data_IF_746380763441
#
_entry.id   IF_746380763441
#
_cell.length_a   1.000
_cell.length_b   1.000
_cell.length_c   1.000
_cell.angle_alpha   90.00
_cell.angle_beta   90.00
_cell.angle_gamma   90.00
#
_symmetry.space_group_name_H-M   'P 1'
#
loop_
_entity.id
_entity.type
_entity.pdbx_description
1 polymer ?
#
# COMPACT_ATOMS: atom_id res chain seq x y z
N UNK A 1 -27.71 14.95 7.08
CA UNK A 1 -26.45 14.91 8.18
C UNK A 1 -25.84 14.13 8.16
N UNK A 2 -25.42 12.98 7.22
CA UNK A 2 -24.17 12.04 7.37
C UNK A 2 -23.65 12.77 9.09
N UNK A 3 -23.83 11.78 10.01
CA UNK A 3 -23.27 11.82 11.75
C UNK A 3 -21.75 10.81 11.10
N UNK A 4 -20.60 11.54 11.10
CA UNK A 4 -19.11 11.45 11.32
C UNK A 4 -19.63 10.08 12.34
N UNK A 5 -18.77 8.92 11.86
CA UNK A 5 -18.80 8.21 13.04
C UNK A 5 -17.70 8.76 13.98
N UNK A 6 -18.18 8.01 15.28
CA UNK A 6 -17.14 8.83 16.61
C UNK A 6 -15.81 8.17 16.21
N UNK A 7 -14.52 8.70 16.48
CA UNK A 7 -13.33 8.21 16.64
C UNK A 7 -12.93 7.42 17.59
N UNK A 8 -12.91 5.89 17.15
CA UNK A 8 -12.99 5.27 18.19
C UNK A 8 -11.42 4.78 18.92
N UNK A 9 -10.30 5.53 18.18
CA UNK A 9 -8.82 5.17 18.12
C UNK A 9 -8.08 6.79 18.12
N UNK A 10 -6.65 6.50 19.06
CA UNK A 10 -5.85 7.76 18.54
C UNK A 10 -4.64 6.70 18.11
N UNK A 11 -4.75 7.86 17.27
CA UNK A 11 -3.31 7.08 16.26
C UNK A 11 -1.62 8.00 16.45
N UNK A 12 -0.90 7.37 15.62
CA UNK A 12 0.56 8.19 16.38
C UNK A 12 0.74 9.65 16.97
N UNK A 13 -0.14 10.24 15.92
CA UNK A 13 0.03 11.67 16.27
C UNK A 13 -0.71 11.80 17.45
N UNK A 14 -1.98 11.27 17.57
CA UNK A 14 -2.98 11.94 18.46
C UNK A 14 -2.16 11.42 20.09
N UNK A 15 -1.48 10.74 19.98
CA UNK A 15 -0.60 9.85 20.90
C UNK A 15 0.38 10.68 20.91
N UNK A 16 1.06 10.97 20.25
CA UNK A 16 2.58 12.51 20.60
C UNK A 16 2.21 13.54 20.73
N UNK A 17 0.94 14.06 20.21
CA UNK A 17 0.46 14.99 21.16
C UNK A 17 -0.03 14.89 22.42
N UNK A 18 -0.83 14.13 22.58
CA UNK A 18 -1.49 14.00 24.45
C UNK A 18 0.14 13.88 25.13
N UNK A 19 1.15 13.47 24.59
CA UNK A 19 2.57 13.52 25.15
C UNK A 19 3.39 14.40 25.04
N UNK A 20 2.95 15.52 24.43
CA UNK A 20 3.41 17.13 24.04
C UNK A 20 4.74 17.15 23.64
N UNK A 21 5.09 15.87 22.58
CA UNK A 21 6.28 15.97 21.89
C UNK A 21 7.12 15.07 22.26
N UNK A 22 7.10 15.21 24.09
CA UNK A 22 8.14 14.85 24.61
C UNK A 22 9.69 13.69 23.62
N UNK A 23 9.49 13.38 23.30
CA UNK A 23 10.29 11.97 21.98
C UNK A 23 10.85 12.86 21.96
N UNK A 24 10.85 14.27 20.93
CA UNK A 24 11.09 15.37 19.86
C UNK A 24 11.93 16.21 20.51
N UNK A 25 12.09 16.84 21.76
CA UNK A 25 12.36 17.52 22.59
C UNK A 25 13.64 17.48 22.09
N UNK A 26 14.56 18.77 22.36
CA UNK A 26 16.11 18.93 21.51
C UNK A 26 16.90 18.20 20.22
N UNK A 27 15.85 17.58 19.26
CA UNK A 27 16.47 16.66 18.55
C UNK A 27 16.10 17.75 17.13
N UNK A 28 16.67 17.95 16.45
CA UNK A 28 16.37 18.33 14.90
C UNK A 28 15.45 17.32 13.86
N UNK A 29 14.51 18.11 14.04
CA UNK A 29 13.07 16.54 13.37
C UNK A 29 13.49 16.86 11.49
N UNK A 30 13.22 15.82 11.20
CA UNK A 30 13.28 15.39 9.70
C UNK A 30 11.85 15.10 9.51
N UNK A 31 10.15 15.15 9.14
CA UNK A 31 9.19 14.77 8.98
C UNK A 31 9.32 14.14 7.60
N UNK A 32 9.19 12.36 7.41
CA UNK A 32 8.58 11.90 6.08
C UNK A 32 6.99 11.67 6.11
N UNK A 33 6.44 12.34 5.58
CA UNK A 33 4.78 12.39 5.37
C UNK A 33 4.21 12.91 4.09
N UNK A 34 3.00 12.89 3.91
CA UNK A 34 2.18 13.20 2.82
C UNK A 34 0.82 13.81 3.13
N UNK A 35 -0.38 14.16 2.44
CA UNK A 35 -1.61 14.74 2.65
C UNK A 35 -2.32 13.49 3.63
N UNK A 36 -2.04 12.84 3.72
CA UNK A 36 -2.42 11.89 5.10
C UNK A 36 -1.96 11.86 6.26
N UNK A 37 -1.07 12.21 6.18
CA UNK A 37 -0.28 13.04 7.84
C UNK A 37 -1.00 14.00 8.53
N UNK A 38 -2.38 13.13 9.12
CA UNK A 38 -3.50 14.19 10.04
C UNK A 38 -3.56 13.89 11.26
N UNK A 39 -3.84 14.92 12.26
CA UNK A 39 -4.51 14.28 13.21
C UNK A 39 -6.13 14.43 13.01
N UNK A 40 -6.48 14.15 13.93
CA UNK A 40 -7.89 14.38 13.85
C UNK A 40 -9.33 15.25 13.70
N UNK A 41 -8.44 16.34 13.60
CA UNK A 41 -9.06 17.83 13.07
C UNK A 41 -8.61 17.98 11.44
N UNK A 42 -8.20 16.87 11.03
CA UNK A 42 -7.42 17.25 9.48
C UNK A 42 -6.71 17.97 9.71
N UNK A 43 -5.39 18.01 10.84
CA UNK A 43 -4.43 19.27 10.60
C UNK A 43 -3.32 18.79 10.12
N UNK A 44 -2.57 19.16 9.49
CA UNK A 44 -1.30 18.25 8.98
C UNK A 44 -0.30 17.85 10.48
N UNK A 45 0.08 17.08 10.01
CA UNK A 45 1.61 16.88 10.99
C UNK A 45 2.85 17.80 11.20
N UNK A 46 2.58 18.56 9.08
CA UNK A 46 3.94 19.46 9.52
C UNK A 46 3.34 20.67 10.35
N UNK A 47 2.23 20.84 10.31
CA UNK A 47 1.68 22.37 10.69
C UNK A 47 1.72 22.16 12.28
N UNK A 48 1.28 20.49 12.81
CA UNK A 48 1.49 20.87 13.85
C UNK A 48 2.55 20.47 14.86
N UNK A 49 3.78 20.11 14.08
CA UNK A 49 5.49 19.61 14.67
C UNK A 49 5.85 21.05 14.65
N UNK A 50 5.09 22.12 13.40
CA UNK A 50 6.12 23.24 13.42
C UNK A 50 5.67 24.17 14.38
N UNK A 51 4.23 24.61 14.45
CA UNK A 51 3.40 25.07 15.88
C UNK A 51 4.11 24.65 17.45
N UNK A 52 4.48 23.31 17.14
CA UNK A 52 4.82 23.32 18.77
C UNK A 52 6.32 23.67 19.05
N UNK A 53 6.24 24.34 20.31
CA UNK A 53 7.16 25.58 21.54
C UNK A 53 8.41 24.46 21.29
N UNK A 54 8.32 23.28 22.06
CA UNK A 54 9.40 22.58 21.78
C UNK A 54 9.81 21.53 20.77
N UNK A 55 9.04 21.54 19.88
CA UNK A 55 9.85 20.97 18.68
C UNK A 55 10.81 21.45 17.89
N UNK A 56 11.50 20.89 17.17
CA UNK A 56 12.29 21.33 16.44
C UNK A 56 12.83 21.26 14.43
N UNK A 57 11.38 21.12 13.90
CA UNK A 57 11.34 20.89 12.38
C UNK A 57 12.31 21.31 11.92
N UNK A 58 13.10 20.62 11.01
CA UNK A 58 14.18 21.71 10.23
C UNK A 58 14.01 20.74 8.62
N UNK A 59 13.15 19.67 8.06
CA UNK A 59 13.33 19.31 6.99
C UNK A 59 12.01 18.36 7.01
N UNK A 60 11.45 18.44 5.69
CA UNK A 60 10.28 17.52 4.94
C UNK A 60 10.88 16.89 4.21
N UNK A 61 10.07 15.66 3.96
CA UNK A 61 10.79 14.62 2.92
C UNK A 61 9.31 13.93 2.36
N UNK A 62 9.13 14.11 1.27
CA UNK A 62 8.03 13.39 0.16
C UNK A 62 8.38 12.39 -0.24
N UNK A 63 7.24 11.27 0.08
CA UNK A 63 7.85 9.61 -0.99
C UNK A 63 6.67 10.32 -2.18
N UNK A 64 6.17 9.21 -2.88
CA UNK A 64 5.85 9.35 -3.94
C UNK A 64 4.35 10.18 -3.98
N UNK A 65 4.28 11.30 -4.82
CA UNK A 65 3.28 12.02 -5.34
C UNK A 65 3.49 13.18 -3.90
N UNK A 66 4.31 13.33 -3.30
CA UNK A 66 5.48 14.77 -2.47
C UNK A 66 4.80 14.84 -1.34
N UNK A 67 4.66 15.83 -0.34
CA UNK A 67 4.45 16.35 1.00
C UNK A 67 3.38 16.85 0.89
N UNK A 68 3.29 18.27 -0.11
CA UNK A 68 1.86 18.48 0.01
C UNK A 68 0.60 17.96 -0.91
N UNK A 69 0.95 16.98 -1.72
CA UNK A 69 0.18 16.71 -2.40
C UNK A 69 0.19 16.90 -4.08
N UNK A 70 0.82 18.08 -3.91
CA UNK A 70 1.42 18.86 -5.02
C UNK A 70 2.21 18.67 -6.43
N UNK A 71 2.56 17.02 -6.20
CA UNK A 71 3.27 16.99 -7.23
C UNK A 71 3.16 15.79 -8.13
N UNK A 72 3.15 15.69 -9.15
CA UNK A 72 2.27 14.44 -10.25
C UNK A 72 3.33 13.04 -10.26
N UNK A 73 2.88 11.92 -9.99
CA UNK A 73 3.15 10.99 -10.29
C UNK A 73 4.24 11.19 -11.32
N UNK A 74 5.81 10.94 -11.23
CA UNK A 74 6.88 10.59 -11.49
C UNK A 74 7.58 12.34 -12.21
N UNK A 75 6.93 13.44 -11.67
CA UNK A 75 7.76 14.42 -11.20
C UNK A 75 8.70 14.20 -10.53
N UNK A 76 10.43 14.83 -11.02
CA UNK A 76 11.32 15.07 -10.54
C UNK A 76 11.18 16.32 -9.53
N UNK A 77 10.76 16.08 -8.15
CA UNK A 77 10.69 17.45 -7.23
C UNK A 77 12.48 17.69 -6.65
N UNK A 78 12.58 18.64 -7.42
CA UNK A 78 14.39 19.73 -6.76
C UNK A 78 13.77 19.43 -5.01
N UNK A 79 14.96 19.77 -4.48
CA UNK A 79 14.99 20.44 -3.29
C UNK A 79 13.79 21.64 -3.51
N UNK A 80 12.73 21.80 -2.83
CA UNK A 80 11.75 22.80 -2.74
C UNK A 80 11.90 23.39 -1.64
N UNK A 81 10.97 24.52 -0.86
CA UNK A 81 10.57 25.03 0.09
C UNK A 81 9.14 24.52 0.45
N UNK A 82 8.66 24.43 1.66
CA UNK A 82 7.40 24.65 1.68
C UNK A 82 6.80 25.74 1.97
N UNK A 83 6.03 26.84 1.36
CA UNK A 83 5.32 27.27 0.67
C UNK A 83 5.07 28.64 2.49
N UNK A 84 4.61 27.52 3.54
CA UNK A 84 3.58 27.29 4.23
C UNK A 84 4.75 28.08 5.22
N UNK A 85 5.74 27.01 5.47
CA UNK A 85 6.80 26.28 6.68
C UNK A 85 8.64 27.03 6.35
N UNK A 86 8.57 27.53 5.13
CA UNK A 86 9.63 27.74 4.54
C UNK A 86 10.53 27.00 4.81
N UNK A 87 10.30 25.87 5.25
CA UNK A 87 11.21 24.71 5.63
C UNK A 87 11.48 23.89 4.47
N UNK A 88 12.97 23.37 4.22
CA UNK A 88 13.51 22.52 2.83
C UNK A 88 12.28 21.20 3.04
N UNK A 89 12.26 20.84 1.73
CA UNK A 89 11.56 19.59 0.91
C UNK A 89 11.98 18.69 0.27
N UNK A 90 12.84 17.58 0.38
CA UNK A 90 13.48 16.12 0.02
C UNK A 90 12.60 15.50 -0.52
N UNK A 91 12.54 15.54 -1.65
CA UNK A 91 12.00 14.15 -2.85
C UNK A 91 12.92 12.04 -2.61
N UNK A 92 12.00 11.57 -1.61
CA UNK A 92 12.61 9.94 -1.81
C UNK A 92 11.67 9.05 -2.82
N UNK A 93 11.14 9.87 -4.34
CA UNK A 93 11.25 9.11 -5.31
C UNK A 93 12.08 9.38 -6.40
N UNK A 94 11.49 8.32 -7.04
CA UNK A 94 12.27 8.80 -8.78
C UNK A 94 13.92 8.18 -8.49
N UNK A 95 15.05 9.03 -8.67
CA UNK A 95 16.73 9.07 -8.42
C UNK A 95 16.67 8.89 -7.32
N UNK A 96 16.01 9.44 -6.33
CA UNK A 96 16.52 9.13 -5.00
C UNK A 96 15.44 8.86 -4.08
N UNK A 97 15.78 7.16 -3.76
CA UNK A 97 14.51 6.67 -3.05
C UNK A 97 14.59 6.28 -1.51
N UNK A 98 15.72 6.43 -1.00
CA UNK A 98 16.43 6.28 0.20
C UNK A 98 17.11 7.92 0.44
N UNK A 99 17.53 8.45 1.56
CA UNK A 99 17.76 9.51 1.98
C UNK A 99 19.32 9.32 1.61
N UNK A 100 19.97 10.75 1.35
CA UNK A 100 21.48 10.51 1.30
C UNK A 100 21.46 11.10 2.87
N UNK A 101 23.06 10.94 2.90
CA UNK A 101 23.46 11.51 4.29
C UNK A 101 23.53 12.92 4.06
N UNK A 102 23.63 13.91 2.70
CA UNK A 102 23.72 15.39 2.72
C UNK A 102 21.85 15.62 3.42
N UNK A 103 20.97 14.76 2.97
CA UNK A 103 19.98 15.14 3.56
C UNK A 103 19.66 14.63 5.10
N UNK A 104 20.54 14.24 5.29
CA UNK A 104 20.47 13.43 6.74
C UNK A 104 20.94 14.41 7.74
N UNK A 105 21.89 15.05 7.37
CA UNK A 105 22.98 16.20 7.86
C UNK A 105 22.40 16.67 8.78
N UNK A 106 21.75 17.79 8.52
CA UNK A 106 20.74 18.57 9.78
C UNK A 106 19.94 18.19 10.35
N UNK A 107 19.59 16.49 10.62
CA UNK A 107 18.35 16.06 11.38
C UNK A 107 19.71 15.29 12.85
N UNK A 108 18.21 15.01 13.43
CA UNK A 108 18.94 13.86 14.83
C UNK A 108 17.48 12.83 14.80
N UNK A 109 16.49 12.84 14.33
CA UNK A 109 15.77 11.58 13.96
C UNK A 109 14.54 12.34 12.76
N UNK A 110 14.67 11.07 12.32
CA UNK A 110 13.00 11.08 11.27
C UNK A 110 11.80 10.64 11.52
N UNK A 111 10.69 11.44 11.81
CA UNK A 111 9.44 10.85 11.67
C UNK A 111 8.84 10.27 11.05
N UNK A 112 8.36 9.23 10.47
CA UNK A 112 7.15 8.80 9.74
C UNK A 112 5.87 8.40 10.18
N UNK A 113 4.92 9.39 9.62
CA UNK A 113 3.77 9.73 9.41
C UNK A 113 2.96 10.03 7.95
N UNK A 114 2.44 8.47 7.61
CA UNK A 114 1.80 7.61 6.55
C UNK A 114 1.01 6.92 6.36
N UNK A 115 -0.41 7.05 6.25
CA UNK A 115 -1.48 5.97 6.04
C UNK A 115 -0.89 5.27 4.78
N UNK A 116 -0.39 3.81 4.77
CA UNK A 116 -0.32 2.75 3.96
C UNK A 116 -1.83 2.24 3.70
N UNK A 117 -1.69 1.42 2.70
CA UNK A 117 -2.93 0.28 2.78
C UNK A 117 -2.91 -1.24 3.17
N UNK A 118 -2.39 -1.60 3.03
CA UNK A 118 -1.62 -2.73 4.31
C UNK A 118 -1.02 -3.82 3.00
N UNK A 119 -1.35 -3.47 1.77
CA UNK A 119 -0.35 -4.13 0.73
C UNK A 119 1.34 -4.03 0.35
N UNK A 120 1.84 -4.87 0.19
CA UNK A 120 3.21 -4.97 -0.49
C UNK A 120 4.29 -3.72 -1.03
N UNK A 121 3.22 -3.78 -2.49
CA UNK A 121 3.19 -3.19 -3.72
C UNK A 121 3.11 -1.46 -3.57
N UNK A 122 2.34 -1.19 -2.08
CA UNK A 122 2.05 0.02 -2.01
C UNK A 122 3.67 0.96 -1.60
N UNK A 123 3.94 1.76 -2.44
CA UNK A 123 5.78 2.01 -2.18
C UNK A 123 5.76 2.88 -0.59
N UNK A 124 4.86 3.37 -0.05
CA UNK A 124 5.13 4.17 0.96
C UNK A 124 5.79 3.37 2.34
N UNK A 125 5.62 2.09 2.42
CA UNK A 125 7.20 1.10 2.88
C UNK A 125 7.58 0.82 2.36
N UNK A 126 7.86 0.99 0.95
CA UNK A 126 9.37 0.95 0.57
C UNK A 126 10.22 1.78 1.23
N UNK A 127 9.27 3.45 1.04
CA UNK A 127 10.42 4.50 1.45
C UNK A 127 10.40 4.42 3.18
N UNK A 128 9.63 3.92 4.05
CA UNK A 128 9.63 3.59 5.33
C UNK A 128 11.50 3.10 5.73
N UNK A 129 11.07 1.76 5.07
CA UNK A 129 12.37 0.68 5.50
C UNK A 129 13.33 1.67 5.15
N UNK A 130 13.70 2.40 3.66
CA UNK A 130 14.83 2.63 3.02
C UNK A 130 15.31 3.75 4.02
N UNK A 131 14.37 4.50 4.65
CA UNK A 131 14.32 6.03 5.69
C UNK A 131 15.06 5.05 6.70
N UNK A 132 14.53 4.35 7.64
CA UNK A 132 15.00 3.83 8.45
C UNK A 132 16.70 2.84 8.23
N UNK A 133 16.90 1.90 7.11
CA UNK A 133 18.35 1.94 6.56
C UNK A 133 19.11 3.33 6.61
N UNK A 134 18.60 4.25 5.82
CA UNK A 134 19.34 5.37 6.23
C UNK A 134 19.49 5.70 7.19
N UNK A 135 18.70 6.07 8.05
CA UNK A 135 18.84 5.85 9.42
C UNK A 135 19.85 5.94 10.28
N UNK A 136 19.86 3.96 10.47
CA UNK A 136 20.72 3.56 10.44
C UNK A 136 22.61 3.66 10.30
N UNK A 137 22.23 3.79 9.17
CA UNK A 137 23.73 3.73 8.21
C UNK A 137 24.37 5.40 8.81
N UNK A 138 23.58 6.64 9.33
CA UNK A 138 24.05 7.70 9.61
C UNK A 138 23.63 7.93 10.96
N UNK A 139 23.48 7.04 11.75
CA UNK A 139 23.23 6.85 13.31
C UNK A 139 22.47 7.92 13.77
N UNK A 140 21.07 7.90 13.01
CA UNK A 140 19.94 8.96 13.27
C UNK A 140 19.17 8.08 13.92
N UNK A 141 17.71 8.45 14.74
CA UNK A 141 17.06 8.12 15.46
C UNK A 141 15.89 8.08 14.11
N UNK A 142 15.22 6.82 14.56
CA UNK A 142 13.38 6.77 13.28
C UNK A 142 12.54 6.98 14.19
N UNK A 143 11.71 7.35 14.63
CA UNK A 143 10.16 7.12 15.16
C UNK A 143 9.34 7.39 13.85
N UNK A 144 7.86 5.87 14.08
CA UNK A 144 7.49 5.90 13.65
C UNK A 144 5.90 6.50 14.39
N UNK A 145 5.30 7.33 13.87
CA UNK A 145 3.91 7.50 14.31
C UNK A 145 3.03 6.51 13.75
N UNK A 146 2.63 5.37 14.58
CA UNK A 146 1.79 4.26 14.08
C UNK A 146 0.21 4.97 13.42
N UNK A 147 -0.27 4.48 12.48
CA UNK A 147 -1.12 4.23 12.01
C UNK A 147 -2.53 2.99 11.30
N UNK A 148 -3.33 2.97 11.43
CA UNK A 148 -4.36 1.79 10.98
C UNK A 148 -3.90 1.32 10.31
N UNK A 149 -3.96 -0.15 9.96
CA UNK A 149 -3.41 -1.05 8.52
C UNK A 149 -5.34 -1.00 7.83
N UNK A 150 -5.66 -0.90 7.07
CA UNK A 150 -6.73 -0.66 6.47
C UNK A 150 -7.44 -2.04 5.90
N UNK A 151 -6.54 -2.92 5.89
CA UNK A 151 -7.20 -4.18 5.87
C UNK A 151 -7.36 -5.09 6.84
N UNK A 152 -6.71 -4.35 8.25
CA UNK A 152 -6.83 -4.98 9.59
C UNK A 152 -5.73 -5.31 9.35
N UNK A 153 -5.68 -6.93 10.84
CA UNK A 153 -4.07 -7.35 11.12
C UNK A 153 -4.25 -8.66 11.01
N UNK A 154 -5.25 -9.06 9.88
CA UNK A 154 -5.45 -10.59 10.53
C UNK A 154 -5.43 -11.24 9.19
N UNK A 155 -5.32 -10.28 8.12
CA UNK A 155 -5.27 -11.07 6.64
C UNK A 155 -3.84 -11.25 6.48
N UNK A 156 -3.43 -11.88 5.20
CA UNK A 156 -2.10 -12.31 5.25
C UNK A 156 -2.27 -13.16 3.85
N UNK A 157 -1.95 -12.91 2.51
CA UNK A 157 -2.27 -13.48 1.56
C UNK A 157 -0.70 -13.45 0.69
N UNK A 158 -0.20 -14.13 -0.07
CA UNK A 158 0.43 -13.74 -1.05
C UNK A 158 2.11 -14.56 -0.43
N UNK A 159 2.76 -14.82 -1.02
CA UNK A 159 4.16 -15.81 -1.13
C UNK A 159 5.45 -14.57 -0.19
N UNK A 160 6.34 -14.80 0.10
CA UNK A 160 7.16 -13.76 0.50
C UNK A 160 7.90 -13.49 -0.95
N UNK A 161 8.82 -12.49 -0.84
CA UNK A 161 9.61 -11.91 -1.95
C UNK A 161 10.93 -12.92 -2.26
N UNK A 162 11.30 -13.14 -3.07
CA UNK A 162 12.29 -14.31 -3.41
C UNK A 162 13.59 -13.45 -4.07
N UNK A 163 14.54 -13.80 -3.34
CA UNK A 163 15.86 -13.43 -4.10
C UNK A 163 15.66 -13.04 -5.43
N UNK A 164 16.48 -11.80 -6.09
CA UNK A 164 16.66 -11.44 -7.33
C UNK A 164 15.20 -10.35 -7.63
N UNK A 165 14.10 -10.80 -6.88
CA UNK A 165 12.54 -9.89 -7.07
C UNK A 165 12.07 -8.83 -6.02
N UNK A 166 13.50 -8.53 -5.12
CA UNK A 166 13.43 -7.03 -4.58
C UNK A 166 13.53 -5.82 -5.34
N UNK A 167 12.82 -5.05 -5.36
CA UNK A 167 12.96 -3.86 -5.78
C UNK A 167 11.80 -2.89 -5.05
N UNK A 168 11.64 -1.44 -5.42
CA UNK A 168 10.61 -0.48 -4.79
C UNK A 168 9.39 -0.95 -4.78
N UNK A 169 8.76 -1.83 -5.38
CA UNK A 169 7.06 -2.40 -5.18
C UNK A 169 7.86 -3.77 -4.54
N UNK A 170 8.37 -4.74 -3.85
CA UNK A 170 8.83 -5.99 -3.39
C UNK A 170 9.59 -5.64 -2.35
N UNK A 171 9.62 -4.66 -2.09
CA UNK A 171 11.36 -3.99 -0.68
C UNK A 171 11.58 -5.03 -0.04
N UNK A 172 10.62 -5.71 0.62
CA UNK A 172 10.94 -6.89 1.81
C UNK A 172 10.42 -7.93 1.41
N UNK A 173 11.00 -9.46 2.18
CA UNK A 173 10.51 -10.34 2.29
C UNK A 173 9.16 -10.85 3.29
N UNK A 174 8.55 -10.08 2.54
CA UNK A 174 6.94 -10.39 3.68
C UNK A 174 5.59 -10.63 2.58
N UNK A 175 4.78 -11.26 3.20
CA UNK A 175 3.81 -11.15 1.65
C UNK A 175 2.91 -10.48 0.97
N UNK A 176 2.30 -10.34 -0.06
CA UNK A 176 1.38 -9.62 -0.56
C UNK A 176 0.56 -8.56 0.05
N UNK A 177 -0.29 -9.42 0.62
CA UNK A 177 -0.83 -8.66 2.29
C UNK A 177 -0.12 -9.00 3.30
N UNK A 178 0.60 -8.29 4.21
CA UNK A 178 0.65 -8.75 5.04
C UNK A 178 0.73 -8.55 6.56
N UNK A 179 -0.58 -7.98 6.87
CA UNK A 179 -1.45 -7.63 7.74
C UNK A 179 -0.63 -7.40 9.25
N UNK A 180 0.38 -6.25 8.83
CA UNK A 180 0.63 -5.23 10.38
C UNK A 180 0.60 -3.87 9.64
N UNK A 181 0.89 -2.85 11.01
CA UNK A 181 0.42 -1.66 10.79
C UNK A 181 2.13 -1.10 10.62
N UNK A 182 2.20 -0.10 9.45
CA UNK A 182 3.26 0.46 9.68
C UNK A 182 4.64 0.43 10.57
N UNK A 183 3.98 0.69 12.24
CA UNK A 183 4.57 1.00 13.40
C UNK A 183 4.96 -0.83 13.62
N UNK A 184 4.41 -2.03 13.52
CA UNK A 184 4.66 -3.73 13.69
C UNK A 184 5.37 -3.94 12.24
N UNK A 185 5.53 -3.64 11.16
CA UNK A 185 6.30 -3.68 10.26
C UNK A 185 7.75 -2.94 10.75
N UNK A 186 8.01 -1.97 10.58
CA UNK A 186 9.17 -1.54 11.21
C UNK A 186 9.99 -2.22 12.12
N UNK A 187 8.79 -2.93 13.68
CA UNK A 187 9.87 -3.58 14.16
C UNK A 187 9.87 -4.69 13.77
N UNK A 188 9.44 -5.24 13.14
CA UNK A 188 9.72 -6.86 12.26
C UNK A 188 10.95 -6.00 11.04
N UNK A 189 11.20 -5.19 10.72
CA UNK A 189 12.17 -5.05 9.68
C UNK A 189 13.56 -5.07 10.51
N UNK A 190 13.24 -4.46 11.29
CA UNK A 190 14.81 -3.97 12.36
C UNK A 190 15.06 -5.51 13.45
N UNK A 191 14.03 -6.23 13.54
CA UNK A 191 14.15 -7.14 14.50
C UNK A 191 14.60 -8.62 13.72
N UNK A 192 14.32 -8.69 12.70
CA UNK A 192 14.78 -9.38 11.71
C UNK A 192 15.63 -9.30 10.85
N UNK A 193 16.47 -8.13 10.97
CA UNK A 193 17.64 -7.82 10.35
C UNK A 193 17.17 -7.48 8.37
N UNK A 194 15.85 -7.22 8.06
CA UNK A 194 15.34 -7.54 7.12
C UNK A 194 16.48 -5.71 6.25
N UNK A 195 16.83 -5.11 6.82
CA UNK A 195 17.32 -3.75 6.06
C UNK A 195 18.60 -4.19 5.47
N UNK A 196 18.87 -3.39 4.56
CA UNK A 196 20.76 -3.93 3.62
C UNK A 196 21.37 -4.15 4.54
N UNK A 197 22.23 -4.86 4.98
CA UNK A 197 23.46 -5.03 5.36
C UNK A 197 22.98 -5.96 6.69
N UNK A 198 21.94 -5.78 6.86
CA UNK A 198 21.17 -6.49 8.54
C UNK A 198 21.68 -5.24 9.34
N UNK A 199 21.55 -4.18 9.07
CA UNK A 199 21.58 -2.86 9.98
C UNK A 199 20.73 -2.54 10.76
N UNK A 200 20.71 -2.16 12.08
CA UNK A 200 19.05 -2.01 12.62
C UNK A 200 19.62 0.11 13.40
N UNK A 201 18.50 0.28 13.05
CA UNK A 201 18.11 1.42 13.25
C UNK A 201 17.71 1.43 15.05
N UNK A 202 17.86 2.82 15.43
CA UNK A 202 17.64 3.22 16.88
C UNK A 202 15.83 3.75 16.52
N UNK A 203 15.40 2.66 16.19
CA UNK A 203 13.54 2.93 16.32
C UNK A 203 13.22 3.06 17.21
N UNK A 204 12.09 4.39 16.96
CA UNK A 204 10.89 3.90 18.24
C UNK A 204 9.65 4.44 17.35
N UNK A 205 8.73 3.00 18.22
CA UNK A 205 7.28 3.36 17.36
C UNK A 205 6.07 3.79 18.84
N UNK A 206 5.35 5.32 17.83
CA UNK A 206 4.48 6.12 18.99
C UNK A 206 2.92 5.11 19.01
N UNK A 207 2.90 3.97 19.24
CA UNK A 207 2.04 2.92 19.40
C UNK A 207 0.78 3.64 19.68
N UNK A 208 -0.49 3.69 18.49
CA UNK A 208 -1.63 3.73 18.62
C UNK A 208 -2.59 3.16 19.88
N UNK A 209 -3.63 3.93 20.53
CA UNK A 209 -4.30 3.43 21.39
C UNK A 209 -5.72 2.97 20.59
N UNK A 210 -6.35 2.13 21.55
CA UNK A 210 -7.73 1.77 21.25
C UNK A 210 -8.01 0.62 19.82
N UNK A 211 -7.08 0.86 18.79
CA UNK A 211 -6.94 -0.04 17.52
C UNK A 211 -7.04 -1.63 17.61
N UNK A 212 -7.26 -2.65 16.87
CA UNK A 212 -7.39 -3.52 17.43
C UNK A 212 -7.26 -4.06 15.68
N UNK A 213 -6.70 -5.12 15.71
CA UNK A 213 -6.68 -6.33 14.51
C UNK A 213 -7.48 -6.42 13.56
N UNK A 214 -8.70 -6.71 14.34
CA UNK A 214 -10.26 -6.52 13.87
C UNK A 214 -10.35 -5.88 13.18
N UNK A 215 -10.20 -4.16 13.54
CA UNK A 215 -10.94 -3.52 12.78
C UNK A 215 -10.38 -2.95 10.88
N UNK A 216 -11.41 -3.12 10.55
CA UNK A 216 -11.23 -2.46 9.10
C UNK A 216 -11.14 -1.23 9.00
N UNK A 217 -10.62 -0.14 8.37
CA UNK A 217 -10.45 1.75 8.38
C UNK A 217 -11.69 2.09 8.61
N UNK A 218 -13.11 1.79 8.27
CA UNK A 218 -13.84 2.27 8.69
C UNK A 218 -14.38 2.05 10.07
N UNK A 219 -14.17 1.42 10.82
CA UNK A 219 -14.33 1.05 12.27
C UNK A 219 -13.77 1.54 13.27
N UNK A 220 -12.50 2.23 12.87
CA UNK A 220 -11.57 3.47 13.79
C UNK A 220 -12.56 4.34 13.67
N UNK A 221 -13.51 4.87 12.73
CA UNK A 221 -14.18 6.08 12.49
C UNK A 221 -13.73 7.34 12.19
N UNK A 222 -12.31 7.16 11.75
CA UNK A 222 -11.44 8.33 10.84
C UNK A 222 -11.59 8.79 9.90
N UNK A 223 -11.44 9.89 9.03
CA UNK A 223 -11.93 10.07 7.36
C UNK A 223 -10.77 9.77 6.84
N UNK A 224 -11.02 9.03 5.94
CA UNK A 224 -9.71 8.56 4.63
C UNK A 224 -9.80 9.86 3.92
N UNK A 225 -8.38 9.89 3.70
CA UNK A 225 -7.88 10.93 3.28
C UNK A 225 -7.04 10.01 1.79
N UNK A 226 -7.55 10.34 0.67
CA UNK A 226 -6.61 9.31 -0.76
C UNK A 226 -5.70 9.29 -0.59
N UNK A 227 -5.34 8.11 -0.08
CA UNK A 227 -3.35 7.39 -0.18
C UNK A 227 -2.93 7.79 -0.99
N UNK A 228 -3.80 7.70 -2.45
CA UNK A 228 -2.93 7.76 -3.47
C UNK A 228 -4.05 8.26 -4.43
N UNK A 229 -4.37 9.01 -5.72
CA UNK A 229 -5.38 9.46 -6.40
C UNK A 229 -6.08 8.59 -6.84
N UNK A 230 -5.55 6.99 -6.95
CA UNK A 230 -6.77 5.89 -7.24
C UNK A 230 -7.22 5.01 -5.37
N UNK A 231 -6.61 5.42 -5.04
CA UNK A 231 -7.36 4.61 -3.30
C UNK A 231 -8.23 6.09 -2.72
N UNK A 232 -9.41 6.43 -3.26
CA UNK A 232 -10.21 7.95 -2.96
C UNK A 232 -10.83 7.37 -1.83
N UNK A 233 -11.04 6.08 -1.59
CA UNK A 233 -12.08 5.37 -0.05
C UNK A 233 -11.31 4.42 -0.01
N UNK A 234 -11.52 4.67 1.50
CA UNK A 234 -10.87 3.37 2.67
C UNK A 234 -10.96 2.02 1.85
N UNK A 235 -12.45 1.78 1.41
CA UNK A 235 -12.93 0.62 1.13
C UNK A 235 -11.59 0.31 -0.37
N UNK A 236 -11.56 0.99 -1.09
CA UNK A 236 -10.65 1.17 -2.32
C UNK A 236 -9.25 0.83 -2.05
N UNK A 237 -9.39 0.34 -0.85
CA UNK A 237 -7.75 -0.47 -0.37
C UNK A 237 -8.23 -1.89 -0.39
N UNK A 238 -9.63 -2.40 -0.22
CA UNK A 238 -9.42 -3.71 -0.38
C UNK A 238 -9.41 -4.22 -1.96
N UNK A 239 -9.51 -3.34 -2.70
CA UNK A 239 -9.99 -4.11 -4.46
C UNK A 239 -8.51 -3.39 -4.90
N UNK A 240 -7.59 -2.64 -4.74
CA UNK A 240 -6.52 -3.02 -4.68
C UNK A 240 -5.39 -4.08 -4.89
N UNK A 241 -5.31 -4.63 -3.85
CA UNK A 241 -4.71 -6.42 -3.89
C UNK A 241 -5.59 -7.29 -4.74
N UNK A 242 -6.59 -7.16 -5.16
CA UNK A 242 -7.80 -7.99 -6.00
C UNK A 242 -8.10 -7.91 -7.35
N UNK A 243 -7.15 -6.80 -7.74
CA UNK A 243 -6.96 -6.56 -9.55
C UNK A 243 -5.64 -5.41 -9.60
N UNK A 244 -4.47 -5.59 -8.79
CA UNK A 244 -3.52 -4.25 -8.49
C UNK A 244 -2.58 -4.94 -9.93
N UNK A 245 -2.41 -6.55 -9.36
CA UNK A 245 -0.91 -7.38 -10.34
C UNK A 245 -1.42 -7.61 -11.44
N UNK A 246 -2.85 -7.53 -11.81
CA UNK A 246 -3.25 -7.60 -13.39
C UNK A 246 -3.06 -6.09 -14.03
N UNK A 247 -3.43 -5.27 -13.08
CA UNK A 247 -3.35 -3.39 -13.67
C UNK A 247 -1.77 -3.31 -13.87
N UNK A 248 -0.72 -4.20 -13.78
CA UNK A 248 0.65 -4.13 -14.53
C UNK A 248 0.53 -4.05 -15.81
N UNK A 249 0.02 -4.99 -16.26
CA UNK A 249 -0.36 -4.88 -17.67
C UNK A 249 -1.13 -3.92 -18.69
N UNK A 250 -1.80 -3.23 -18.15
CA UNK A 250 -2.94 -2.30 -19.00
C UNK A 250 -3.86 -3.14 -19.99
N UNK A 251 -3.89 -4.09 -19.53
CA UNK A 251 -4.50 -5.11 -21.09
C UNK A 251 -5.93 -4.79 -20.53
N UNK A 252 -6.02 -5.28 -19.30
CA UNK A 252 -8.04 -4.94 -19.00
C UNK A 252 -7.89 -4.05 -18.30
N UNK A 253 -9.26 -3.07 -18.38
CA UNK A 253 -9.85 -2.06 -17.31
C UNK A 253 -9.85 -2.70 -16.13
N UNK A 254 -8.85 -2.40 -14.98
CA UNK A 254 -9.01 -2.52 -13.85
C UNK A 254 -9.98 -1.80 -13.25
N UNK A 255 -10.47 -0.74 -13.82
CA UNK A 255 -11.63 0.55 -13.19
C UNK A 255 -10.41 1.95 -12.89
N UNK A 256 -9.35 1.59 -13.15
CA UNK A 256 -8.48 2.65 -13.20
C UNK A 256 -8.48 3.85 -14.53
N UNK A 257 -9.21 4.64 -14.77
CA UNK A 257 -9.82 5.50 -15.15
C UNK A 257 -10.85 5.55 -15.96
N UNK A 258 -12.16 4.91 -14.53
CA UNK A 258 -12.96 5.17 -14.37
C UNK A 258 -13.26 4.98 -12.60
N UNK A 259 -14.79 5.75 -12.04
CA UNK A 259 -14.87 6.26 -10.66
C UNK A 259 -15.16 5.07 -9.70
N UNK A 260 -14.83 4.00 -10.44
CA UNK A 260 -14.83 2.70 -9.26
C UNK A 260 -13.27 2.01 -9.44
N UNK A 261 -12.26 2.60 -9.22
CA UNK A 261 -10.83 2.12 -9.38
C UNK A 261 -10.64 1.01 -8.63
N UNK A 262 -10.37 -0.45 -9.27
CA UNK A 262 -9.51 -1.77 -8.83
C UNK A 262 -11.11 -2.62 -8.68
N UNK A 263 -12.21 -2.02 -8.53
CA UNK A 263 -13.34 -2.80 -8.64
C UNK A 263 -14.24 -3.57 -9.48
N UNK A 264 -13.25 -3.57 -10.57
CA UNK A 264 -14.14 -4.01 -11.85
C UNK A 264 -13.10 -4.94 -12.90
N UNK A 265 -13.62 -5.40 -13.74
CA UNK A 265 -12.48 -6.28 -14.79
C UNK A 265 -13.35 -6.23 -15.87
N UNK A 266 -12.63 -5.50 -17.08
CA UNK A 266 -13.28 -5.23 -18.26
C UNK A 266 -12.78 -5.07 -19.59
N UNK A 267 -13.13 -5.00 -20.76
CA UNK A 267 -12.16 -4.99 -21.92
C UNK A 267 -13.62 -4.98 -22.79
N UNK A 268 -12.81 -4.91 -24.28
CA UNK A 268 -13.67 -3.98 -25.48
C UNK A 268 -14.62 -5.49 -26.23
N UNK A 269 -13.79 -6.60 -25.68
CA UNK A 269 -14.06 -8.26 -26.19
C UNK A 269 -15.01 -8.76 -25.04
N UNK A 270 -14.95 -8.82 -24.14
CA UNK A 270 -15.67 -9.37 -23.22
C UNK A 270 -17.09 -9.60 -23.42
N UNK A 271 -18.03 -10.10 -23.04
CA UNK A 271 -19.47 -10.46 -23.06
C UNK A 271 -19.40 -10.39 -21.56
N UNK A 272 -20.13 -9.31 -21.02
CA UNK A 272 -20.16 -9.03 -19.25
C UNK A 272 -21.09 -10.62 -18.80
N UNK A 273 -22.23 -10.90 -19.35
CA UNK A 273 -23.45 -11.77 -19.07
C UNK A 273 -23.10 -12.90 -19.04
N UNK A 274 -22.06 -13.87 -19.85
CA UNK A 274 -21.47 -15.27 -19.73
C UNK A 274 -20.02 -14.82 -18.77
N UNK A 275 -18.97 -14.17 -18.79
CA UNK A 275 -18.35 -13.56 -17.64
C UNK A 275 -18.54 -13.83 -16.38
N UNK A 276 -19.84 -12.58 -15.61
CA UNK A 276 -20.16 -13.07 -14.84
C UNK A 276 -21.01 -14.17 -14.37
N UNK A 277 -21.51 -14.75 -15.10
CA UNK A 277 -21.84 -16.38 -14.57
C UNK A 277 -21.08 -17.29 -14.54
N UNK A 278 -20.41 -17.44 -15.07
CA UNK A 278 -18.73 -18.11 -14.89
C UNK A 278 -17.94 -18.18 -13.82
N UNK A 279 -17.76 -16.73 -13.35
CA UNK A 279 -16.92 -16.10 -12.27
C UNK A 279 -17.94 -16.37 -10.81
N UNK A 280 -19.58 -16.95 -10.90
CA UNK A 280 -19.99 -16.09 -9.86
C UNK A 280 -20.68 -18.18 -9.43
N UNK A 281 -20.34 -18.77 -10.88
CA UNK A 281 -20.18 -20.02 -10.89
C UNK A 281 -19.06 -21.01 -10.12
N UNK A 282 -18.06 -20.05 -10.04
CA UNK A 282 -16.90 -20.49 -8.57
C UNK A 282 -17.39 -20.24 -7.18
N UNK A 283 -18.28 -19.80 -6.86
CA UNK A 283 -18.64 -19.66 -5.69
C UNK A 283 -18.06 -19.19 -4.71
N UNK A 284 -16.58 -18.29 -5.18
CA UNK A 284 -15.86 -17.35 -4.66
C UNK A 284 -16.61 -17.01 -3.16
N UNK A 285 -15.82 -17.47 -1.65
CA UNK A 285 -16.62 -16.90 -0.81
C UNK A 285 -16.49 -15.32 -0.11
N UNK A 286 -17.36 -14.90 -0.03
CA UNK A 286 -17.55 -13.21 0.36
C UNK A 286 -17.62 -12.52 -0.92
N UNK A 287 -17.87 -13.38 -1.85
CA UNK A 287 -17.64 -12.00 -3.35
C UNK A 287 -19.25 -12.11 -4.48
N UNK A 288 -19.09 -11.07 -4.80
CA UNK A 288 -20.51 -11.47 -5.94
C UNK A 288 -20.07 -10.45 -6.96
N UNK A 289 -19.75 -11.10 -8.18
CA UNK A 289 -19.60 -10.19 -9.47
C UNK A 289 -21.06 -10.36 -9.94
N UNK A 290 -20.96 -8.56 -10.73
CA UNK A 290 -22.52 -8.29 -11.43
C UNK A 290 -21.60 -7.88 -12.54
N UNK A 291 -22.37 -7.92 -13.68
CA UNK A 291 -22.23 -7.48 -14.96
C UNK A 291 -21.83 -5.92 -15.13
N UNK A 292 -20.67 -5.60 -15.80
CA UNK A 292 -20.62 -3.89 -16.07
C UNK A 292 -20.53 -3.38 -17.43
N UNK A 293 -20.74 -2.41 -17.80
CA UNK A 293 -20.86 -1.66 -19.14
C UNK A 293 -20.88 -0.57 -18.88
N UNK A 294 -19.27 -0.04 -19.07
CA UNK A 294 -19.03 1.32 -19.05
C UNK A 294 -17.70 2.10 -20.16
N UNK A 295 -17.26 3.19 -20.34
CA UNK A 295 -16.64 3.81 -20.49
C UNK A 295 -15.66 4.76 -20.24
N UNK A 296 -14.51 4.05 -19.91
CA UNK A 296 -13.49 5.08 -19.46
C UNK A 296 -12.93 6.37 -19.70
N UNK A 297 -13.09 6.90 -18.79
CA UNK A 297 -12.97 8.66 -18.60
C UNK A 297 -11.16 8.92 -19.53
N UNK A 298 -10.16 8.07 -18.82
CA UNK A 298 -9.04 7.99 -19.02
C UNK A 298 -8.46 6.59 -18.55
N UNK A 299 -6.93 6.68 -19.00
CA UNK A 299 -6.08 5.09 -19.23
C UNK A 299 -6.61 3.91 -19.98
N UNK A 300 -6.43 3.32 -19.41
CA UNK A 300 -6.84 2.11 -20.63
C UNK A 300 -8.58 2.12 -20.88
N UNK A 301 -8.56 1.91 -22.18
CA UNK A 301 -9.50 1.82 -23.00
C UNK A 301 -10.32 3.42 -23.02
N UNK A 302 -9.54 4.31 -22.95
CA UNK A 302 -10.26 5.76 -22.94
C UNK A 302 -11.23 5.48 -23.78
N UNK A 303 -12.33 6.33 -23.85
CA UNK A 303 -13.24 6.33 -24.66
C UNK A 303 -14.08 5.26 -25.55
N UNK A 304 -13.48 4.22 -25.40
CA UNK A 304 -14.60 2.93 -25.96
C UNK A 304 -15.30 2.40 -24.58
N UNK A 305 -16.61 1.69 -25.59
CA UNK A 305 -17.30 0.84 -24.86
C UNK A 305 -16.68 -0.55 -24.02
N UNK A 306 -16.80 -1.24 -22.88
CA UNK A 306 -16.43 -2.00 -22.34
C UNK A 306 -17.34 -2.61 -21.37
N UNK A 307 -17.03 -3.71 -21.67
CA UNK A 307 -18.03 -4.94 -20.76
C UNK A 307 -17.08 -5.42 -19.88
N UNK A 308 -17.65 -6.36 -18.90
CA UNK A 308 -17.41 -7.13 -17.40
C UNK A 308 -17.97 -7.12 -16.81
N UNK A 309 -16.81 -7.18 -15.32
CA UNK A 309 -17.54 -7.21 -14.11
C UNK A 309 -17.07 -6.71 -13.17
N UNK A 310 -18.06 -6.18 -12.37
CA UNK A 310 -17.59 -5.17 -10.97
C UNK A 310 -17.90 -6.72 -9.87
N UNK A 311 -16.72 -6.60 -8.93
CA UNK A 311 -16.43 -7.60 -7.98
C UNK A 311 -16.96 -6.40 -6.78
N UNK A 312 -18.18 -7.22 -5.86
CA UNK A 312 -18.41 -6.62 -4.77
C UNK A 312 -17.84 -7.93 -3.80
N UNK A 313 -17.44 -7.23 -2.54
CA UNK A 313 -16.97 -7.91 -1.60
C UNK A 313 -18.09 -8.13 -0.48
N UNK A 314 -18.61 -8.80 -0.52
CA UNK A 314 -20.23 -8.67 0.09
C UNK A 314 -19.97 -9.39 1.93
N UNK A 315 -19.20 -10.43 2.03
CA UNK A 315 -18.15 -10.93 3.60
C UNK A 315 -16.37 -10.50 2.96
N UNK A 316 -16.16 -9.41 3.45
CA UNK A 316 -14.69 -9.03 3.84
C UNK A 316 -14.08 -10.04 4.40
N UNK A 317 -14.37 -11.18 5.87
CA UNK A 317 -13.91 -11.81 6.52
C UNK A 317 -13.41 -13.40 5.76
N UNK A 318 -14.30 -13.34 4.57
CA UNK A 318 -13.90 -14.65 3.68
C UNK A 318 -13.67 -14.46 2.46
N UNK A 319 -13.85 -13.21 2.33
CA UNK A 319 -13.24 -12.52 0.76
C UNK A 319 -11.67 -12.78 0.71
N UNK A 320 -11.00 -14.06 -0.37
CA UNK A 320 -9.67 -13.72 -0.73
C UNK A 320 -9.06 -12.92 -2.15
N UNK A 321 -8.67 -11.86 -1.22
CA UNK A 321 -8.84 -10.60 -2.26
C UNK A 321 -7.96 -10.61 -3.03
N UNK A 322 -6.60 -11.47 -3.26
CA UNK A 322 -5.44 -11.27 -4.31
C UNK A 322 -5.77 -12.51 -5.25
N UNK A 323 -6.45 -13.40 -4.76
CA UNK A 323 -7.25 -14.92 -5.90
C UNK A 323 -8.27 -13.90 -6.88
N UNK A 324 -8.67 -12.74 -6.71
CA UNK A 324 -9.87 -12.70 -7.63
C UNK A 324 -9.13 -12.00 -8.94
N UNK A 325 -8.39 -11.62 -8.86
CA UNK A 325 -7.57 -11.54 -10.42
C UNK A 325 -6.97 -12.55 -10.88
N UNK A 326 -6.62 -13.80 -10.79
CA UNK A 326 -6.37 -15.04 -11.01
C UNK A 326 -7.31 -15.54 -11.17
N UNK A 327 -8.73 -15.48 -10.47
CA UNK A 327 -10.20 -16.27 -11.17
C UNK A 327 -10.16 -15.69 -12.75
N UNK A 328 -10.30 -14.38 -12.30
CA UNK A 328 -10.93 -13.28 -13.51
C UNK A 328 -10.01 -13.69 -14.69
N UNK A 329 -9.10 -13.82 -14.72
CA UNK A 329 -7.81 -14.34 -15.80
C UNK A 329 -7.94 -15.88 -16.08
N UNK A 330 -8.27 -16.38 -15.41
CA UNK A 330 -8.69 -17.72 -15.57
C UNK A 330 -9.88 -18.55 -16.34
N UNK A 331 -10.97 -17.23 -15.77
CA UNK A 331 -11.85 -17.37 -16.56
C UNK A 331 -12.18 -16.64 -17.93
N UNK A 332 -11.62 -15.22 -17.90
CA UNK A 332 -11.51 -14.59 -19.61
C UNK A 332 -10.81 -15.66 -20.28
N UNK A 333 -9.36 -16.22 -20.19
CA UNK A 333 -8.57 -17.09 -21.10
C UNK A 333 -9.16 -18.58 -20.85
N UNK A 334 -10.27 -19.05 -20.07
CA UNK A 334 -11.49 -19.92 -20.80
C UNK A 334 -12.35 -19.87 -21.78
N UNK A 335 -12.65 -18.54 -21.78
CA UNK A 335 -13.99 -17.65 -22.36
C UNK A 335 -13.09 -17.64 -24.06
N UNK A 336 -12.12 -17.05 -24.32
CA UNK A 336 -11.32 -16.46 -24.81
C UNK A 336 -9.58 -16.54 -25.32
N UNK A 337 -9.53 -18.41 -25.90
CA UNK A 337 -8.06 -18.65 -25.89
C UNK A 337 -7.16 -17.72 -26.51
N UNK A 338 -7.78 -16.90 -27.22
CA UNK A 338 -6.72 -16.23 -27.72
C UNK A 338 -6.46 -14.48 -27.14
N UNK A 339 -6.94 -14.48 -25.99
CA UNK A 339 -6.78 -13.20 -25.25
C UNK A 339 -6.27 -13.40 -23.56
N UNK A 340 -5.63 -15.13 -23.71
CA UNK A 340 -4.63 -15.48 -22.51
C UNK A 340 -3.92 -14.06 -22.25
N UNK A 341 -4.17 -13.87 -20.85
CA UNK A 341 -3.08 -12.37 -20.64
C UNK A 341 -1.65 -12.50 -20.51
N UNK A 342 -1.43 -13.82 -20.33
CA UNK A 342 0.49 -14.12 -20.83
C UNK A 342 0.87 -14.43 -22.16
N UNK A 343 0.09 -14.92 -23.13
CA UNK A 343 -0.09 -14.85 -24.42
C UNK A 343 -0.08 -13.08 -25.35
N UNK A 344 -0.84 -12.31 -24.70
CA UNK A 344 -1.03 -11.42 -25.99
C UNK A 344 -0.29 -10.01 -24.96
N UNK A 345 -0.29 -9.91 -23.50
CA UNK A 345 0.16 -8.94 -22.76
C UNK A 345 2.04 -8.45 -23.42
N UNK A 346 2.23 -6.97 -23.05
CA UNK A 346 3.39 -7.03 -23.44
C UNK A 346 5.12 -7.41 -22.23
N UNK A 347 5.22 -8.03 -23.04
CA UNK A 347 6.48 -9.02 -22.81
C UNK A 347 7.44 -8.01 -22.13
N UNK A 348 7.85 -6.80 -21.80
CA UNK A 348 7.97 -5.76 -21.28
C UNK A 348 7.45 -5.91 -19.77
N UNK A 349 6.28 -5.62 -19.60
CA UNK A 349 5.65 -5.51 -18.19
C UNK A 349 6.08 -7.02 -17.14
N UNK A 350 6.34 -8.25 -17.92
CA UNK A 350 6.70 -9.84 -17.19
C UNK A 350 7.73 -9.21 -16.51
N UNK A 351 8.49 -8.35 -16.13
CA UNK A 351 9.43 -8.24 -15.12
C UNK A 351 8.59 -7.20 -13.56
N UNK A 352 8.18 -6.12 -14.28
CA UNK A 352 7.05 -5.54 -13.14
C UNK A 352 5.80 -6.50 -12.38
N UNK A 353 5.45 -7.35 -13.20
CA UNK A 353 4.45 -8.25 -12.66
C UNK A 353 4.86 -9.71 -11.80
N UNK A 354 6.25 -9.76 -12.00
CA UNK A 354 6.94 -10.81 -11.45
C UNK A 354 7.25 -10.13 -9.99
N UNK A 355 8.00 -8.96 -10.23
CA UNK A 355 8.55 -8.13 -9.02
C UNK A 355 7.61 -7.87 -7.59
N UNK A 356 5.98 -7.20 -8.28
CA UNK A 356 5.06 -6.98 -7.81
C UNK A 356 4.56 -8.35 -7.15
N UNK A 357 4.40 -9.55 -7.87
CA UNK A 357 4.27 -10.89 -7.22
C UNK A 357 5.07 -11.02 -6.14
N UNK A 358 6.52 -10.91 -6.43
CA UNK A 358 7.54 -11.10 -5.67
C UNK A 358 8.46 -12.44 -5.99
N UNK A 359 7.89 -13.00 -7.45
CA UNK A 359 8.76 -14.19 -7.92
C UNK A 359 8.17 -14.46 -9.30
N UNK A 360 8.84 -14.83 -10.76
CA UNK A 360 8.43 -15.36 -11.29
C UNK A 360 7.21 -16.47 -11.58
N UNK A 361 7.75 -17.58 -10.60
CA UNK A 361 7.08 -18.60 -10.16
C UNK A 361 5.18 -18.44 -10.52
N UNK A 362 4.73 -17.26 -9.89
CA UNK A 362 3.21 -16.84 -10.45
C UNK A 362 2.63 -16.94 -11.37
N UNK A 363 3.89 -16.42 -12.68
CA UNK A 363 3.56 -16.00 -14.05
C UNK A 363 3.80 -17.51 -14.69
N UNK A 364 4.92 -18.18 -14.30
CA UNK A 364 5.66 -19.34 -14.84
C UNK A 364 3.91 -20.18 -14.57
N UNK A 365 3.81 -20.54 -13.08
CA UNK A 365 2.91 -21.59 -13.07
C UNK A 365 1.45 -21.43 -13.94
N UNK A 366 1.21 -20.47 -13.91
CA UNK A 366 -0.48 -19.70 -13.63
C UNK A 366 -0.23 -20.15 -15.65
N UNK A 367 0.66 -19.43 -16.42
CA UNK A 367 0.87 -19.29 -18.06
C UNK A 367 0.92 -20.54 -18.42
N UNK A 368 1.05 -21.88 -17.85
CA UNK A 368 1.04 -23.51 -18.16
C UNK A 368 -0.27 -23.92 -18.68
N UNK A 369 -1.39 -23.32 -18.33
CA UNK A 369 -3.02 -23.71 -18.73
C UNK A 369 -3.62 -22.36 -17.95
N UNK A 370 -3.56 -21.25 -17.77
CA UNK A 370 -4.47 -20.25 -16.93
C UNK A 370 -5.65 -20.48 -15.98
N UNK A 371 -4.95 -21.75 -14.96
CA UNK A 371 -5.66 -21.87 -13.90
C UNK A 371 -4.84 -21.49 -12.85
N UNK A 372 -5.71 -21.08 -12.07
CA UNK A 372 -5.35 -20.60 -10.28
C UNK A 372 -5.09 -21.66 -9.07
N UNK A 373 -5.99 -22.92 -9.53
CA UNK A 373 -5.35 -23.83 -8.78
C UNK A 373 -3.80 -24.61 -8.98
N UNK A 374 -2.96 -24.42 -10.20
CA UNK A 374 -1.81 -25.11 -10.26
C UNK A 374 -0.91 -23.57 -9.41
N UNK A 375 -1.39 -22.65 -9.52
CA UNK A 375 -0.43 -21.80 -8.14
C UNK A 375 -0.85 -21.11 -6.89
N UNK A 376 -2.37 -21.53 -6.67
CA UNK A 376 -2.89 -21.06 -5.31
C UNK A 376 -2.01 -21.97 -3.88
N UNK A 377 -1.24 -23.26 -4.25
CA UNK A 377 -0.54 -23.65 -3.17
C UNK A 377 0.91 -22.97 -2.67
N UNK A 378 1.38 -22.12 -4.66
CA UNK A 378 2.30 -21.86 -3.98
C UNK A 378 2.31 -19.90 -3.50
N UNK A 379 0.93 -19.58 -3.89
CA UNK A 379 0.79 -18.21 -3.36
C UNK A 379 0.53 -18.27 -1.74
N UNK A 380 0.35 -19.22 -1.29
CA UNK A 380 -0.45 -19.47 -0.10
C UNK A 380 1.01 -19.50 1.09
N UNK A 381 1.83 -20.57 0.24
CA UNK A 381 2.81 -21.54 1.08
C UNK A 381 3.38 -21.02 2.35
N UNK A 382 3.73 -19.83 2.11
CA UNK A 382 4.53 -18.66 3.50
C UNK A 382 3.33 -18.61 4.47
N UNK A 383 2.14 -17.95 4.39
CA UNK A 383 1.11 -16.90 5.17
C UNK A 383 1.27 -17.65 6.41
N UNK A 384 1.36 -18.88 6.58
CA UNK A 384 0.96 -18.96 8.38
C UNK A 384 2.10 -19.02 9.08
N UNK A 385 3.48 -19.40 8.36
CA UNK A 385 4.39 -19.31 8.89
C UNK A 385 4.83 -17.56 9.06
N UNK A 386 4.73 -17.15 8.06
CA UNK A 386 4.61 -15.48 8.38
C UNK A 386 3.85 -14.90 9.60
N UNK A 387 2.57 -15.30 9.73
CA UNK A 387 1.32 -14.83 10.64
C UNK A 387 2.00 -15.36 12.40
N UNK A 388 2.81 -16.88 11.91
CA UNK A 388 3.63 -16.80 13.36
C UNK A 388 4.58 -16.08 13.56
N UNK A 389 5.44 -15.53 12.53
CA UNK A 389 6.65 -14.67 12.95
C UNK A 389 6.36 -13.64 13.19
N UNK A 390 4.85 -12.81 12.55
CA UNK A 390 4.15 -11.56 12.88
C UNK A 390 3.85 -12.06 14.10
N UNK A 391 3.66 -12.43 15.24
CA UNK A 391 2.99 -12.29 16.43
C UNK A 391 4.34 -11.95 17.74
N UNK A 392 5.99 -12.17 16.95
CA UNK A 392 6.64 -11.11 17.74
C UNK A 392 6.34 -9.91 18.28
N UNK A 393 5.70 -9.53 17.13
CA UNK A 393 5.88 -7.51 16.75
C UNK A 393 5.10 -6.99 16.78
N UNK A 394 3.44 -8.12 16.86
CA UNK A 394 2.40 -7.47 17.55
C UNK A 394 2.23 -6.56 18.73
N UNK A 395 2.21 -5.28 18.46
CA UNK A 395 1.44 -4.45 19.43
C UNK A 395 0.19 -4.02 19.82
N UNK A 396 -0.95 -4.68 18.83
CA UNK A 396 -2.26 -4.93 19.25
C UNK A 396 -2.54 -6.21 19.47
N UNK A 397 -4.17 -6.22 20.14
CA UNK A 397 -4.83 -7.55 19.70
C UNK A 397 -5.68 -7.64 18.81
#
# INVERSE_FOLDING_TARGET
>A
MVRAQKVTIKTGIEVLKAENFKSLEGKRVGLITNPTGVDNNLKSDIDILHEAKNVNLVALFGPEHGVRGNAHAGQSVGTEKDEVTGLPVYSLFGKTRKATPEMLKDIDVLVYDIQDIGSRSFTYISTMGLAMEAAAENNKEFIVLDRPNPLGGKRVEGCLVEDGFFSFVSQYKIPYIYGLTCGELAQMLNGERMLENGVQCKLKVIKMRGWKRKMNYTATGLQWIPSSPHIPHAETSYFYPASGILGEFSYMSIGVGYPIPFEMFAAPWINAGVLTKRLNALDVPGVIFRPIYAKPFYATFKGENIEGVQAHIIDYNKAPLTDIQFLVMQEVAAMYPEKAVFEVADHKRFGMFDNVCGTSKIRELFSKRNRWEDVKDYWYKDAENFKTLSKKYYLYK
#
